data_IF_225780262525
#
_entry.id   IF_225780262525
#
_cell.length_a   1.000
_cell.length_b   1.000
_cell.length_c   1.000
_cell.angle_alpha   90.00
_cell.angle_beta   90.00
_cell.angle_gamma   90.00
#
_symmetry.space_group_name_H-M   'P 1'
#
loop_
_entity.id
_entity.type
_entity.pdbx_description
1 polymer ?
#
# COMPACT_ATOMS: atom_id res chain seq x y z
N UNK A 1 12.22 -4.58 -8.60
CA UNK A 1 11.63 -3.71 -7.35
C UNK A 1 11.99 -2.26 -6.96
N UNK A 2 13.57 -1.66 -7.26
CA UNK A 2 13.68 -0.42 -6.69
C UNK A 2 13.89 0.61 -8.03
N UNK A 3 14.02 -0.13 -9.32
CA UNK A 3 14.37 0.31 -10.27
C UNK A 3 12.62 0.95 -11.06
N UNK A 4 12.08 -0.15 -10.96
CA UNK A 4 10.73 -0.44 -11.35
C UNK A 4 9.44 0.65 -10.58
N UNK A 5 10.31 1.29 -9.01
CA UNK A 5 9.17 2.16 -8.59
C UNK A 5 9.97 3.46 -8.06
N UNK A 6 11.38 3.91 -8.81
CA UNK A 6 11.90 4.69 -8.82
C UNK A 6 11.34 6.02 -8.71
N UNK A 7 10.50 6.32 -9.36
CA UNK A 7 9.83 7.15 -9.81
C UNK A 7 8.12 7.63 -9.24
N UNK A 8 7.75 6.12 -8.74
CA UNK A 8 6.71 6.11 -7.88
C UNK A 8 6.44 7.33 -6.41
N UNK A 9 5.54 7.85 -6.44
CA UNK A 9 5.40 8.43 -5.29
C UNK A 9 4.30 8.04 -4.20
N UNK A 10 4.45 8.53 -3.54
CA UNK A 10 3.60 8.09 -1.95
C UNK A 10 2.09 9.46 -2.26
N UNK A 11 1.52 8.84 -1.87
CA UNK A 11 0.12 9.76 -1.82
C UNK A 11 -0.28 9.05 -0.32
N UNK A 12 -0.35 10.03 0.80
CA UNK A 12 -1.81 9.41 1.94
C UNK A 12 -2.71 10.21 1.08
N UNK A 13 -4.03 8.88 1.38
CA UNK A 13 -5.18 9.04 0.92
C UNK A 13 -6.47 9.55 2.27
N UNK A 14 -5.97 8.90 3.26
CA UNK A 14 -6.55 8.50 4.68
C UNK A 14 -5.59 8.14 5.44
N UNK A 15 -5.74 8.86 6.93
CA UNK A 15 -4.52 8.31 7.52
C UNK A 15 -5.36 8.75 9.35
N UNK A 16 -5.49 7.49 9.75
CA UNK A 16 -6.12 7.14 11.13
C UNK A 16 -5.23 6.42 12.21
N UNK A 17 -3.88 6.46 12.29
CA UNK A 17 -3.23 5.79 12.89
C UNK A 17 -3.11 4.39 12.54
N UNK A 18 -3.28 3.34 12.18
CA UNK A 18 -3.83 1.88 12.01
C UNK A 18 -3.84 1.71 10.96
N UNK A 19 -5.58 2.59 10.55
CA UNK A 19 -6.20 2.88 9.73
C UNK A 19 -5.72 3.67 8.59
N UNK A 20 -4.92 3.15 7.26
CA UNK A 20 -3.93 4.04 6.44
C UNK A 20 -4.68 3.50 4.92
N UNK A 21 -4.80 4.82 4.39
CA UNK A 21 -5.43 4.38 2.91
C UNK A 21 -3.85 5.06 2.10
N UNK A 22 -3.03 4.55 1.09
CA UNK A 22 -2.04 5.00 0.38
C UNK A 22 -2.00 4.81 -1.07
N UNK A 23 -2.09 5.26 -1.92
CA UNK A 23 -1.96 5.02 -3.36
C UNK A 23 -0.29 5.66 -3.21
N UNK A 24 0.34 4.50 -4.33
CA UNK A 24 1.95 4.81 -4.77
C UNK A 24 1.47 4.89 -6.60
N UNK A 25 1.81 6.14 -7.49
CA UNK A 25 1.81 5.42 -8.55
C UNK A 25 2.79 6.47 -8.73
N UNK A 26 3.26 5.95 -10.46
CA UNK A 26 4.51 7.23 -11.18
C UNK A 26 3.37 8.10 -11.93
N UNK A 27 3.60 9.33 -11.18
CA UNK A 27 2.80 10.60 -11.65
C UNK A 27 3.12 11.11 -13.44
N UNK A 28 4.05 10.70 -14.26
CA UNK A 28 4.10 10.22 -15.71
C UNK A 28 3.26 9.33 -16.21
N UNK A 29 3.04 8.14 -15.42
CA UNK A 29 2.22 7.19 -16.17
C UNK A 29 0.91 6.80 -15.62
N UNK A 30 0.43 7.90 -14.85
CA UNK A 30 -0.80 7.97 -14.39
C UNK A 30 -0.97 6.59 -13.63
N UNK A 31 -2.41 5.47 -13.75
CA UNK A 31 -2.52 4.73 -13.30
C UNK A 31 -1.84 3.08 -13.77
N UNK A 32 -0.97 3.47 -14.75
CA UNK A 32 0.05 1.96 -15.49
C UNK A 32 1.14 2.18 -14.17
N UNK A 33 0.89 0.62 -13.81
CA UNK A 33 1.66 0.30 -12.34
C UNK A 33 1.32 0.73 -11.19
N UNK A 34 0.36 1.75 -11.08
CA UNK A 34 -0.29 2.05 -9.22
C UNK A 34 -0.59 1.21 -9.10
N UNK A 35 -1.11 1.31 -7.70
CA UNK A 35 -1.66 0.29 -6.57
C UNK A 35 -2.06 1.09 -5.12
N UNK A 36 -2.52 0.76 -4.22
CA UNK A 36 -3.43 1.06 -3.13
C UNK A 36 -2.35 0.02 -2.00
N UNK A 37 -2.35 1.03 -0.99
CA UNK A 37 -1.94 -0.41 0.45
C UNK A 37 -3.18 0.31 1.45
N UNK A 38 -3.99 -0.56 1.81
CA UNK A 38 -5.25 -0.21 2.60
C UNK A 38 -4.53 -0.89 3.77
N UNK A 39 -4.38 -0.48 5.24
CA UNK A 39 -4.00 -1.55 6.52
C UNK A 39 -4.94 -0.82 7.82
N UNK A 40 -5.13 -1.79 8.12
CA UNK A 40 -5.76 -1.99 9.56
C UNK A 40 -5.06 -3.18 10.18
N UNK A 41 -6.00 -2.95 11.83
CA UNK A 41 -5.53 -3.89 12.50
C UNK A 41 -5.08 -5.15 12.33
N UNK A 42 -3.94 -5.87 11.61
CA UNK A 42 -3.71 -7.62 11.60
C UNK A 42 -4.30 -7.27 9.57
N UNK A 43 -4.46 -6.43 9.41
CA UNK A 43 -4.90 -6.70 7.89
C UNK A 43 -4.28 -5.74 6.92
N UNK A 44 -3.91 -6.28 5.96
CA UNK A 44 -3.17 -5.72 4.63
C UNK A 44 -3.99 -5.65 3.36
N UNK A 45 -4.30 -4.72 2.63
CA UNK A 45 -4.89 -5.32 1.15
C UNK A 45 -3.87 -4.16 0.46
N UNK A 46 -3.42 -5.45 -0.41
CA UNK A 46 -2.56 -4.57 -1.25
C UNK A 46 -3.37 -4.85 -3.04
N UNK A 47 -4.04 -3.07 -3.50
CA UNK A 47 -4.76 -3.60 -4.68
C UNK A 47 -4.35 -2.59 -5.46
N UNK A 48 -3.85 -3.96 -6.73
CA UNK A 48 -3.83 -3.40 -8.53
C UNK A 48 -4.88 -3.74 -9.32
N UNK A 49 -4.46 -3.53 -10.18
CA UNK A 49 -6.03 -4.20 -11.23
C UNK A 49 -6.10 -5.82 -10.39
N UNK A 50 -5.50 -6.30 -9.65
CA UNK A 50 -6.07 -7.42 -8.78
C UNK A 50 -5.87 -7.03 -7.26
N UNK A 51 -6.61 -7.69 -6.32
CA UNK A 51 -6.35 -7.60 -5.44
C UNK A 51 -5.65 -8.34 -4.19
N UNK A 52 -4.91 -8.09 -3.24
CA UNK A 52 -3.96 -9.50 -2.68
C UNK A 52 -4.54 -8.96 -1.15
N UNK A 53 -5.14 -9.71 0.01
CA UNK A 53 -5.48 -9.63 1.12
C UNK A 53 -4.25 -10.44 2.18
N UNK A 54 -3.63 -9.92 3.16
CA UNK A 54 -3.25 -10.50 3.90
C UNK A 54 -3.54 -10.31 5.63
N UNK A 55 -4.56 -11.31 6.27
CA UNK A 55 -5.13 -11.18 7.32
C UNK A 55 -4.17 -12.63 8.34
N UNK A 56 -3.41 -11.69 8.99
CA UNK A 56 -1.96 -12.23 9.60
C UNK A 56 -2.47 -11.50 11.36
N UNK A 57 -2.67 -12.52 12.34
CA UNK A 57 -2.55 -12.61 13.70
C UNK A 57 -0.77 -12.26 14.21
N UNK A 58 -0.18 -11.45 13.19
CA UNK A 58 1.13 -10.99 13.85
C UNK A 58 1.92 -9.67 14.50
N UNK A 59 0.45 -8.83 13.91
CA UNK A 59 1.18 -7.37 14.66
C UNK A 59 -0.59 -6.39 14.09
N UNK A 60 -0.48 -5.37 14.99
CA UNK A 60 -1.56 -5.03 14.56
C UNK A 60 -1.34 -3.70 13.43
N UNK A 61 0.63 -3.54 13.65
CA UNK A 61 0.34 -2.55 12.25
C UNK A 61 1.15 -3.71 11.57
N UNK A 62 0.29 -4.00 10.28
CA UNK A 62 0.85 -5.05 9.11
C UNK A 62 2.33 -3.85 8.06
N UNK A 63 2.25 -2.90 8.58
CA UNK A 63 3.48 -2.35 7.95
C UNK A 63 4.85 -3.06 8.41
N UNK A 64 4.74 -2.49 10.02
CA UNK A 64 6.14 -3.14 10.42
C UNK A 64 6.06 -4.59 10.38
N UNK A 65 5.74 -5.29 9.68
CA UNK A 65 5.97 -7.00 9.25
C UNK A 65 6.75 -6.82 8.06
N UNK A 66 6.36 -6.10 7.16
CA UNK A 66 6.83 -5.66 5.70
C UNK A 66 8.20 -4.49 5.92
N UNK A 67 8.67 -4.24 6.75
CA UNK A 67 9.53 -3.23 6.89
C UNK A 67 11.00 -3.95 6.64
#
# INVERSE_FOLDING_TARGET
>A
FARDTQHHKMTVLHDDGLYRHLKVANPEHGSIGAFHLISWPYHLVVKTGWTFHFDIDATPDMFDLFR
#
